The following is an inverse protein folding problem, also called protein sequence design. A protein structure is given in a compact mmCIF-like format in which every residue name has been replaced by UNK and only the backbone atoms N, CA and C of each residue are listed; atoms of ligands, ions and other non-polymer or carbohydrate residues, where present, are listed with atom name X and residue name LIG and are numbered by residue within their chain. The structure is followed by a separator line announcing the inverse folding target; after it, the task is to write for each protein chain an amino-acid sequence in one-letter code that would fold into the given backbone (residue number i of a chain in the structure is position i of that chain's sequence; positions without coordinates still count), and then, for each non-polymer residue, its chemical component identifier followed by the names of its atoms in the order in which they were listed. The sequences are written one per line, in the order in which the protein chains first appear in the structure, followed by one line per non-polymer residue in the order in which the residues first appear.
data_IF_921049691636
#
_entry.id   IF_921049691636
#
_cell.length_a   1.000
_cell.length_b   1.000
_cell.length_c   1.000
_cell.angle_alpha   90.00
_cell.angle_beta   90.00
_cell.angle_gamma   90.00
#
_symmetry.space_group_name_H-M   'P 1'
#
loop_
_entity.id
_entity.type
_entity.pdbx_description
1 polymer ?
#
# COMPACT_ATOMS: atom_id res chain seq x y z
N UNK A 1 42.94 -15.39 -51.67
CA UNK A 1 43.33 -14.61 -50.73
C UNK A 1 42.49 -13.85 -50.52
N UNK A 2 41.54 -13.45 -51.32
CA UNK A 2 40.38 -12.15 -51.03
C UNK A 2 39.22 -13.01 -50.29
N UNK A 3 39.05 -14.09 -50.76
CA UNK A 3 38.11 -14.86 -50.11
C UNK A 3 38.17 -15.24 -48.39
N UNK A 4 39.58 -15.84 -48.24
CA UNK A 4 39.43 -15.83 -47.13
C UNK A 4 39.94 -14.43 -46.10
N UNK A 5 40.25 -13.58 -46.43
CA UNK A 5 40.50 -11.97 -45.73
C UNK A 5 39.07 -11.73 -45.47
N UNK A 6 38.30 -11.87 -46.61
CA UNK A 6 36.70 -11.49 -46.18
C UNK A 6 35.85 -12.61 -45.02
N UNK A 7 35.98 -13.59 -45.30
CA UNK A 7 35.20 -14.62 -44.18
C UNK A 7 36.01 -14.13 -42.75
N UNK A 8 37.68 -14.31 -42.72
CA UNK A 8 37.89 -13.85 -41.60
C UNK A 8 37.80 -12.61 -40.99
N UNK A 9 37.68 -11.19 -42.02
CA UNK A 9 36.73 -9.96 -41.47
C UNK A 9 34.97 -10.49 -40.86
N UNK A 10 34.83 -11.38 -41.66
CA UNK A 10 32.84 -11.15 -41.00
C UNK A 10 33.06 -11.88 -39.69
N UNK A 11 33.76 -13.13 -39.93
CA UNK A 11 34.19 -13.87 -38.37
C UNK A 11 34.42 -13.18 -37.07
N UNK A 12 35.60 -11.81 -37.88
CA UNK A 12 35.70 -10.90 -36.65
C UNK A 12 34.93 -10.04 -35.99
N UNK A 13 34.20 -9.41 -37.45
CA UNK A 13 32.90 -9.02 -36.89
C UNK A 13 31.75 -9.34 -36.15
N UNK A 14 31.33 -10.43 -37.09
CA UNK A 14 29.85 -11.32 -36.41
C UNK A 14 29.74 -12.24 -35.39
N UNK A 15 31.08 -12.72 -34.82
CA UNK A 15 31.28 -13.43 -33.84
C UNK A 15 31.37 -12.68 -32.27
N UNK A 16 31.77 -11.33 -32.00
CA UNK A 16 31.77 -10.47 -31.23
C UNK A 16 30.23 -10.16 -30.77
N UNK A 17 30.23 -9.57 -32.26
CA UNK A 17 28.78 -8.78 -32.01
C UNK A 17 27.63 -9.80 -31.32
N UNK A 18 27.32 -11.46 -32.18
CA UNK A 18 26.61 -12.35 -31.61
C UNK A 18 26.74 -12.60 -30.15
N UNK A 19 28.03 -12.25 -30.10
CA UNK A 19 28.18 -13.23 -28.18
C UNK A 19 27.83 -12.32 -27.40
N UNK A 20 28.10 -10.61 -27.97
CA UNK A 20 27.50 -9.29 -27.03
C UNK A 20 25.73 -9.63 -27.07
N UNK A 21 25.23 -10.30 -28.05
CA UNK A 21 23.58 -9.82 -28.09
C UNK A 21 23.36 -11.15 -27.07
N UNK A 22 24.52 -12.26 -27.17
CA UNK A 22 24.18 -13.86 -26.50
C UNK A 22 24.10 -13.71 -25.18
N UNK A 23 25.30 -12.43 -24.51
CA UNK A 23 25.62 -12.42 -23.19
C UNK A 23 24.47 -11.50 -22.78
N UNK A 24 23.94 -10.15 -23.58
CA UNK A 24 23.25 -9.25 -23.07
C UNK A 24 21.45 -9.50 -23.14
N UNK A 25 21.26 -10.73 -23.62
CA UNK A 25 20.01 -11.65 -23.91
C UNK A 25 19.47 -12.37 -22.45
N UNK A 26 20.62 -12.51 -21.62
CA UNK A 26 20.04 -13.44 -20.73
C UNK A 26 20.83 -12.92 -19.42
N UNK A 27 22.06 -12.32 -18.96
CA UNK A 27 22.88 -11.85 -18.45
C UNK A 27 23.11 -10.12 -18.70
N UNK A 28 23.48 -9.10 -17.29
CA UNK A 28 23.10 -10.05 -15.90
C UNK A 28 21.52 -10.55 -15.83
N UNK A 29 21.24 -11.33 -14.85
CA UNK A 29 20.06 -11.47 -14.69
C UNK A 29 19.54 -10.64 -13.48
N UNK A 30 18.24 -9.62 -14.16
CA UNK A 30 17.67 -8.58 -12.94
C UNK A 30 16.97 -8.92 -11.71
N UNK A 31 17.18 -8.22 -10.82
CA UNK A 31 16.98 -8.95 -9.77
C UNK A 31 15.87 -7.64 -9.13
N UNK A 32 14.78 -7.60 -8.45
CA UNK A 32 13.86 -7.05 -8.02
C UNK A 32 14.06 -6.83 -6.76
N UNK A 33 14.56 -7.49 -5.98
CA UNK A 33 14.78 -8.06 -4.51
C UNK A 33 16.52 -8.47 -4.68
N UNK A 34 17.32 -8.45 -3.07
CA UNK A 34 18.35 -8.91 -2.75
C UNK A 34 18.42 -10.26 -2.89
N UNK A 35 19.17 -10.92 -2.48
CA UNK A 35 18.70 -12.89 -2.60
C UNK A 35 18.64 -13.01 -1.09
N UNK A 36 18.80 -11.97 -0.28
CA UNK A 36 18.23 -12.32 0.90
C UNK A 36 17.21 -11.56 1.47
N UNK A 37 16.65 -10.73 0.58
CA UNK A 37 15.47 -9.85 0.85
C UNK A 37 14.12 -10.41 0.41
N UNK A 38 13.30 -10.21 1.28
CA UNK A 38 11.93 -10.03 1.08
C UNK A 38 10.85 -9.05 0.74
N UNK A 39 9.78 -8.72 0.78
CA UNK A 39 9.22 -7.26 0.89
C UNK A 39 8.16 -7.52 1.88
N UNK A 40 7.66 -6.23 1.70
CA UNK A 40 6.37 -5.96 2.99
C UNK A 40 6.05 -4.86 2.02
N UNK A 41 4.35 -5.19 1.86
CA UNK A 41 3.42 -4.33 0.89
C UNK A 41 2.19 -3.88 1.60
N UNK A 42 2.18 -2.90 2.56
CA UNK A 42 1.45 -2.10 3.37
C UNK A 42 0.59 -1.50 2.24
N UNK A 43 -0.95 -1.71 2.17
CA UNK A 43 -1.72 -1.85 0.89
C UNK A 43 -3.32 -1.96 1.55
N UNK A 44 -4.07 -0.54 1.37
CA UNK A 44 -5.48 -0.99 1.16
C UNK A 44 -6.16 0.36 1.17
N UNK A 45 -7.64 0.66 0.92
CA UNK A 45 -7.90 1.65 0.69
C UNK A 45 -8.87 1.46 2.11
N UNK A 46 -9.37 2.28 2.91
CA UNK A 46 -10.86 2.29 3.69
C UNK A 46 -10.96 3.59 3.88
N UNK A 47 -12.60 3.56 4.12
CA UNK A 47 -13.59 4.56 4.62
C UNK A 47 -13.56 4.26 6.04
N UNK A 48 -12.97 5.47 6.76
CA UNK A 48 -12.94 5.95 7.99
C UNK A 48 -14.33 6.26 8.84
N UNK A 49 -14.44 6.62 9.53
CA UNK A 49 -15.29 7.09 10.22
C UNK A 49 -15.56 8.78 9.87
N UNK A 50 -16.95 9.06 9.94
CA UNK A 50 -17.07 10.36 9.67
C UNK A 50 -16.41 10.97 11.23
N UNK A 51 -16.56 12.90 10.54
CA UNK A 51 -15.83 13.75 11.98
C UNK A 51 -16.95 13.97 13.33
N UNK A 52 -17.97 13.85 12.02
CA UNK A 52 -18.71 14.23 13.58
C UNK A 52 -20.34 13.58 13.27
N UNK A 53 -21.24 13.27 14.74
CA UNK A 53 -22.60 12.57 14.77
C UNK A 53 -23.54 13.49 14.11
N UNK A 54 -24.42 12.57 13.91
CA UNK A 54 -25.70 12.97 12.76
C UNK A 54 -26.20 14.01 14.09
N UNK A 55 -26.53 14.95 13.55
CA UNK A 55 -27.30 16.35 14.49
C UNK A 55 -29.10 16.14 14.12
N UNK A 56 -29.84 16.10 14.80
CA UNK A 56 -31.08 16.25 14.42
C UNK A 56 -31.74 17.84 13.71
N UNK A 57 -32.19 18.41 13.33
CA UNK A 57 -33.04 19.39 12.83
C UNK A 57 -33.74 20.07 13.69
N UNK A 58 -33.92 21.29 14.09
CA UNK A 58 -34.70 22.04 15.06
C UNK A 58 -36.06 22.02 13.98
N UNK A 59 -37.08 21.76 14.70
CA UNK A 59 -38.60 22.20 14.48
C UNK A 59 -38.50 23.65 12.90
N UNK A 60 -37.91 24.43 13.37
CA UNK A 60 -37.75 26.04 13.09
C UNK A 60 -36.95 25.89 11.85
N UNK A 61 -35.90 24.93 11.95
CA UNK A 61 -35.04 24.55 10.86
C UNK A 61 -35.67 23.74 9.43
N UNK A 62 -36.47 22.87 10.06
CA UNK A 62 -37.64 22.15 9.48
C UNK A 62 -38.70 22.85 8.51
N UNK A 63 -39.18 23.69 9.32
CA UNK A 63 -40.02 24.50 8.58
C UNK A 63 -39.62 25.70 7.78
N UNK A 64 -38.52 25.90 7.55
CA UNK A 64 -38.25 26.93 6.56
C UNK A 64 -37.39 25.84 5.29
N UNK A 65 -37.60 24.85 5.24
CA UNK A 65 -37.53 23.74 4.40
C UNK A 65 -38.40 23.64 3.62
N UNK A 66 -38.72 23.53 1.94
CA UNK A 66 -39.88 22.62 0.97
C UNK A 66 -40.24 21.62 1.79
N UNK A 67 -41.35 21.61 1.76
CA UNK A 67 -42.01 20.03 2.04
C UNK A 67 -41.34 18.71 2.03
N UNK A 68 -40.92 17.97 0.52
CA UNK A 68 -40.20 17.12 0.14
C UNK A 68 -38.94 16.96 0.67
N UNK A 69 -37.99 18.04 1.49
CA UNK A 69 -36.41 18.28 1.50
C UNK A 69 -36.53 18.57 3.09
N UNK A 70 -37.84 17.90 4.02
CA UNK A 70 -37.51 18.10 5.66
C UNK A 70 -37.18 16.82 6.09
N UNK A 71 -35.81 16.97 6.11
CA UNK A 71 -34.91 15.39 6.64
C UNK A 71 -34.74 16.22 8.01
N UNK A 72 -35.02 15.31 9.02
CA UNK A 72 -34.95 16.01 10.35
C UNK A 72 -33.30 15.60 10.35
N UNK A 73 -32.27 14.67 10.24
CA UNK A 73 -31.30 14.82 10.83
C UNK A 73 -30.14 15.09 9.60
N UNK A 74 -29.13 15.80 10.23
CA UNK A 74 -28.19 15.99 8.96
C UNK A 74 -27.03 15.35 9.81
N UNK A 75 -26.51 14.59 8.83
CA UNK A 75 -24.87 13.82 8.84
C UNK A 75 -23.95 14.61 8.48
N UNK A 76 -22.75 14.69 9.20
CA UNK A 76 -21.38 15.65 8.23
C UNK A 76 -20.98 13.92 7.09
N UNK A 77 -20.82 14.11 6.06
CA UNK A 77 -19.82 13.26 5.24
C UNK A 77 -18.96 13.28 5.43
N UNK A 78 -18.05 14.31 5.57
CA UNK A 78 -17.08 14.45 5.94
C UNK A 78 -16.23 13.47 6.73
N UNK A 79 -15.20 12.13 6.20
CA UNK A 79 -14.61 11.41 7.22
C UNK A 79 -12.93 11.69 7.90
N UNK A 80 -13.10 11.05 9.19
CA UNK A 80 -11.78 11.82 9.63
C UNK A 80 -10.64 11.06 8.49
N UNK A 81 -9.12 11.33 9.22
CA UNK A 81 -7.92 10.94 8.36
C UNK A 81 -7.48 9.68 8.93
N UNK A 82 -7.28 8.63 8.21
CA UNK A 82 -6.49 7.04 8.83
C UNK A 82 -5.27 7.63 9.09
N UNK A 83 -4.95 7.25 10.01
CA UNK A 83 -3.95 7.34 11.30
C UNK A 83 -3.26 5.96 10.86
N UNK A 84 -1.94 5.17 10.31
CA UNK A 84 -1.48 3.93 10.27
C UNK A 84 0.05 4.08 10.66
N UNK A 85 0.40 3.14 11.54
CA UNK A 85 1.64 2.69 11.60
C UNK A 85 2.04 0.93 11.29
N UNK A 86 2.89 1.34 11.05
CA UNK A 86 3.90 -0.25 11.12
C UNK A 86 4.72 -0.54 11.77
N UNK A 87 5.19 -1.34 12.69
CA UNK A 87 6.44 -1.88 13.28
C UNK A 87 6.56 -3.42 12.96
N UNK A 88 8.44 -3.23 12.23
CA UNK A 88 9.11 -4.87 12.44
C UNK A 88 10.32 -4.98 13.37
N UNK A 89 9.44 -6.32 14.17
CA UNK A 89 10.90 -6.56 15.22
C UNK A 89 11.15 -5.40 16.32
N UNK A 90 10.02 -4.19 16.95
CA UNK A 90 10.06 -3.48 17.82
C UNK A 90 10.62 -2.54 17.06
N UNK A 91 11.15 -2.11 15.78
CA UNK A 91 11.06 -0.95 15.25
C UNK A 91 10.15 -0.08 14.59
N UNK A 92 9.69 0.87 14.72
CA UNK A 92 8.44 1.92 13.77
C UNK A 92 9.30 2.18 12.40
N UNK A 93 8.93 1.06 11.13
CA UNK A 93 9.33 0.95 10.17
C UNK A 93 8.39 2.32 9.08
N UNK A 94 7.02 2.39 9.22
CA UNK A 94 6.12 3.61 8.69
C UNK A 94 4.99 3.92 9.63
N UNK A 95 4.84 5.05 9.41
CA UNK A 95 3.72 6.18 10.10
C UNK A 95 3.15 6.91 8.96
N UNK A 96 2.24 7.22 9.23
CA UNK A 96 1.09 8.06 8.67
C UNK A 96 0.00 8.35 8.79
N UNK A 97 -0.60 9.60 8.39
CA UNK A 97 -2.00 9.57 8.30
C UNK A 97 -2.25 10.36 6.99
N UNK A 98 -2.71 9.50 6.62
CA UNK A 98 -4.01 9.28 5.17
C UNK A 98 -5.24 9.79 5.48
N UNK A 99 -5.32 11.51 4.66
CA UNK A 99 -6.51 11.82 4.61
C UNK A 99 -7.38 11.47 3.20
N UNK A 100 -8.64 11.41 3.63
CA UNK A 100 -9.65 10.94 2.94
C UNK A 100 -9.74 11.31 1.63
N UNK A 101 -9.84 10.87 0.60
CA UNK A 101 -9.81 11.37 -1.16
C UNK A 101 -11.57 11.78 -1.16
N UNK A 102 -11.60 12.58 -2.41
CA UNK A 102 -12.51 13.28 -2.99
C UNK A 102 -12.72 15.02 -2.71
N UNK A 103 -13.00 15.75 -3.50
CA UNK A 103 -13.16 16.89 -3.45
C UNK A 103 -13.67 17.50 -2.13
N UNK A 104 -14.74 16.88 -1.56
CA UNK A 104 -15.62 17.08 -0.72
C UNK A 104 -15.04 16.35 1.03
N UNK A 105 -13.79 15.17 0.63
CA UNK A 105 -13.19 14.63 1.66
C UNK A 105 -14.13 13.58 2.23
N UNK A 106 -14.87 12.84 1.64
CA UNK A 106 -15.97 11.64 2.06
C UNK A 106 -15.83 10.06 1.46
N UNK A 107 -14.85 10.17 1.01
CA UNK A 107 -14.22 8.89 0.19
C UNK A 107 -13.09 8.33 0.75
N UNK A 108 -13.06 7.11 0.49
CA UNK A 108 -11.54 6.69 1.06
C UNK A 108 -9.97 7.05 1.09
N UNK A 109 -9.51 6.57 2.41
CA UNK A 109 -8.39 6.98 2.53
C UNK A 109 -7.37 5.98 2.14
N UNK A 110 -6.29 6.17 1.35
CA UNK A 110 -5.41 4.89 0.38
C UNK A 110 -3.76 5.63 1.52
N UNK A 111 -3.73 4.15 1.82
CA UNK A 111 -1.99 3.81 2.01
C UNK A 111 -1.62 3.10 1.29
N UNK A 112 -0.06 3.11 0.63
CA UNK A 112 0.40 2.56 0.02
C UNK A 112 1.96 2.59 0.13
N UNK A 113 2.74 1.54 0.98
CA UNK A 113 4.25 1.85 1.29
C UNK A 113 4.93 0.10 0.90
N UNK A 114 5.66 -0.03 0.36
CA UNK A 114 6.58 -0.18 -0.15
C UNK A 114 7.77 -0.83 0.49
N UNK A 115 8.58 -2.02 1.49
CA UNK A 115 9.38 -1.76 2.33
C UNK A 115 10.40 -3.37 1.73
N UNK A 116 11.39 -2.94 1.68
CA UNK A 116 12.63 -4.39 1.65
C UNK A 116 12.73 -4.70 2.81
N UNK A 117 12.88 -5.91 3.17
CA UNK A 117 13.16 -6.43 4.79
C UNK A 117 14.00 -7.52 4.48
N UNK A 118 15.07 -8.13 5.39
CA UNK A 118 15.64 -9.63 5.31
C UNK A 118 14.79 -10.48 5.43
N UNK A 119 14.82 -11.54 4.78
CA UNK A 119 14.42 -12.75 4.69
C UNK A 119 14.25 -13.79 6.01
N UNK A 120 12.98 -14.13 6.34
CA UNK A 120 13.19 -14.76 7.59
C UNK A 120 11.80 -14.36 8.59
N UNK A 121 12.00 -15.11 9.94
CA UNK A 121 11.47 -14.66 10.94
C UNK A 121 10.82 -13.16 11.43
N UNK A 122 10.17 -12.28 11.55
CA UNK A 122 9.50 -11.11 11.89
C UNK A 122 8.15 -11.10 12.39
N UNK A 123 8.62 -10.27 14.07
CA UNK A 123 7.36 -9.95 14.44
C UNK A 123 6.97 -8.66 13.63
N UNK A 124 5.53 -8.70 13.51
CA UNK A 124 4.82 -7.47 12.72
C UNK A 124 3.62 -6.87 13.93
N UNK A 125 3.80 -5.59 13.95
CA UNK A 125 2.60 -4.76 14.75
C UNK A 125 2.05 -3.51 14.22
N UNK A 126 1.04 -4.08 13.17
CA UNK A 126 0.43 -2.66 12.65
C UNK A 126 -0.98 -2.35 13.44
N UNK A 127 -0.99 -0.99 13.65
CA UNK A 127 -1.71 -0.27 14.24
C UNK A 127 -2.30 0.96 13.60
N UNK A 128 -4.05 1.23 13.72
CA UNK A 128 -5.10 1.96 12.80
C UNK A 128 -5.76 3.00 13.43
N UNK A 129 -6.29 4.03 13.26
CA UNK A 129 -6.74 4.45 13.71
C UNK A 129 -7.87 5.41 12.84
N UNK A 130 -9.11 5.14 12.57
CA UNK A 130 -9.61 5.57 11.55
C UNK A 130 -10.66 6.48 12.12
N UNK A 131 -10.61 6.81 13.34
CA UNK A 131 -12.15 7.96 14.08
C UNK A 131 -11.36 8.88 14.89
N UNK A 132 -12.33 9.92 15.03
CA UNK A 132 -11.42 11.08 15.50
C UNK A 132 -11.51 10.93 17.20
N UNK A 133 -11.13 10.60 17.68
CA UNK A 133 -10.42 10.05 18.84
C UNK A 133 -9.10 9.80 19.24
N UNK A 134 -8.01 9.60 20.11
CA UNK A 134 -6.97 9.53 20.37
C UNK A 134 -6.82 7.84 20.45
N UNK A 135 -5.38 7.49 20.19
CA UNK A 135 -5.37 6.01 20.57
C UNK A 135 -5.57 5.34 18.79
N UNK A 136 -4.75 4.20 18.80
CA UNK A 136 -5.34 2.99 17.78
C UNK A 136 -6.84 2.03 18.36
N UNK A 137 -7.69 2.18 17.61
CA UNK A 137 -8.61 1.05 17.18
C UNK A 137 -8.59 -0.26 16.80
N UNK A 138 -7.98 -0.04 15.78
CA UNK A 138 -7.36 -1.82 15.54
C UNK A 138 -5.85 -1.54 15.59
N UNK A 139 -5.51 -2.85 16.24
CA UNK A 139 -3.98 -3.47 16.17
C UNK A 139 -4.09 -4.86 16.02
N UNK A 140 -3.27 -5.02 15.26
CA UNK A 140 -2.91 -6.55 15.21
C UNK A 140 -1.10 -7.05 14.77
N UNK A 141 -0.82 -8.08 16.46
CA UNK A 141 0.77 -8.68 16.48
C UNK A 141 0.20 -9.78 15.95
N UNK A 142 1.46 -9.93 15.09
CA UNK A 142 1.50 -11.58 14.46
C UNK A 142 3.69 -11.55 14.39
N UNK A 143 3.38 -13.03 14.61
CA UNK A 143 4.42 -12.92 13.89
C UNK A 143 4.76 -14.37 12.63
N UNK A 144 5.74 -14.14 11.62
CA UNK A 144 5.40 -14.57 10.32
C UNK A 144 6.99 -15.16 9.88
N UNK A 145 6.85 -16.05 9.25
CA UNK A 145 8.12 -15.94 8.53
C UNK A 145 8.25 -15.93 6.97
N UNK A 146 8.82 -14.99 6.47
CA UNK A 146 9.04 -14.60 5.08
C UNK A 146 10.04 -14.92 4.41
N UNK A 147 10.13 -16.02 3.36
CA UNK A 147 11.36 -16.43 2.65
C UNK A 147 11.52 -15.47 2.06
N UNK A 148 13.15 -15.74 1.14
CA UNK A 148 13.14 -14.56 0.02
C UNK A 148 12.79 -14.43 -0.84
N UNK A 149 12.84 -13.15 -1.32
CA UNK A 149 12.14 -13.20 -2.75
C UNK A 149 10.47 -13.37 -2.70
N UNK A 150 10.07 -13.32 -1.40
CA UNK A 150 8.42 -13.21 -1.21
C UNK A 150 8.22 -12.08 -1.22
N UNK A 151 7.17 -11.79 -1.49
CA UNK A 151 6.20 -10.58 -0.67
C UNK A 151 5.11 -10.50 0.10
N UNK A 152 5.08 -10.49 1.38
CA UNK A 152 3.79 -10.00 2.09
C UNK A 152 3.00 -8.79 2.11
N UNK A 153 1.92 -9.21 2.01
CA UNK A 153 0.56 -8.31 1.94
C UNK A 153 0.47 -8.16 3.03
N UNK A 154 0.23 -6.37 3.92
CA UNK A 154 -0.50 -6.39 4.65
C UNK A 154 -1.44 -5.42 4.11
N UNK A 155 -2.57 -6.11 4.38
CA UNK A 155 -4.26 -5.05 3.83
C UNK A 155 -4.79 -4.81 5.42
N UNK A 156 -6.05 -4.38 4.56
CA UNK A 156 -7.17 -3.93 6.03
C UNK A 156 -8.60 -3.76 5.62
N UNK A 157 -9.28 -4.92 6.83
CA UNK A 157 -10.46 -4.85 6.42
C UNK A 157 -11.19 -4.82 7.46
N UNK A 158 -11.85 -3.41 8.06
CA UNK A 158 -12.39 -3.38 9.52
C UNK A 158 -13.85 -4.83 9.42
N UNK A 159 -14.52 -5.14 8.40
CA UNK A 159 -15.35 -5.93 8.46
C UNK A 159 -14.79 -7.46 8.89
N UNK A 160 -13.87 -8.06 8.46
CA UNK A 160 -13.40 -9.00 9.03
C UNK A 160 -12.11 -8.29 9.97
N UNK A 161 -12.56 -7.89 11.28
CA UNK A 161 -11.78 -7.62 12.05
C UNK A 161 -10.66 -6.47 12.20
N UNK A 162 -9.96 -6.17 11.14
CA UNK A 162 -9.01 -5.26 11.18
C UNK A 162 -7.74 -5.93 9.72
N UNK A 163 -6.35 -5.68 10.33
CA UNK A 163 -5.18 -6.34 9.36
C UNK A 163 -5.52 -7.53 9.16
N UNK A 164 -5.20 -7.90 8.00
CA UNK A 164 -4.71 -8.92 7.01
C UNK A 164 -3.38 -9.25 6.72
N UNK A 165 -3.15 -10.34 7.14
CA UNK A 165 -1.47 -10.62 6.68
C UNK A 165 -1.19 -11.67 6.09
N UNK A 166 -1.26 -11.77 4.40
CA UNK A 166 -0.88 -12.69 3.28
C UNK A 166 -0.37 -12.63 2.41
#
# INVERSE_FOLDING_TARGET
MKTALRFFAQALLYVPFMALIGYFSTSPAYRHLGADQALVRLSFSHAAQRIGECRERTPEELAKLPPNMRAPLVCPRERAPVAVELEIDGRLVYQALAPPSGFTRDGAATVYQRLPIAAGRHRFTARLNDRVAPGFNYERDATLDVGAGRVLVIDFNAAQGGFLLK
#
